data_IF_573528256705
#
_entry.id   IF_573528256705
#
_cell.length_a   1.000
_cell.length_b   1.000
_cell.length_c   1.000
_cell.angle_alpha   90.00
_cell.angle_beta   90.00
_cell.angle_gamma   90.00
#
_symmetry.space_group_name_H-M   'P 1'
#
loop_
_entity.id
_entity.type
_entity.pdbx_description
1 polymer ?
#
# COMPACT_ATOMS: atom_id res chain seq x y z
N UNK A 1 17.61 -1.65 -22.25
CA UNK A 1 16.27 -1.51 -22.41
C UNK A 1 16.06 -1.06 -20.24
N UNK A 2 16.51 -1.77 -19.46
CA UNK A 2 16.28 -1.83 -18.29
C UNK A 2 17.23 -0.76 -17.56
N UNK A 3 18.27 -0.50 -17.72
CA UNK A 3 19.14 0.23 -17.22
C UNK A 3 19.05 2.12 -17.75
N UNK A 4 18.63 1.74 -19.60
CA UNK A 4 17.56 3.32 -19.41
C UNK A 4 16.77 3.58 -18.80
N UNK A 5 15.94 2.57 -18.30
CA UNK A 5 14.34 3.36 -17.24
C UNK A 5 15.04 3.60 -15.94
N UNK A 6 16.11 2.58 -15.32
CA UNK A 6 16.83 3.35 -14.19
C UNK A 6 17.74 4.30 -13.72
N UNK A 7 18.27 4.81 -14.94
CA UNK A 7 18.69 6.28 -15.23
C UNK A 7 17.94 7.32 -15.77
N UNK A 8 16.82 6.81 -16.46
CA UNK A 8 15.90 8.20 -16.57
C UNK A 8 14.81 8.22 -15.62
N UNK A 9 15.25 7.77 -14.13
CA UNK A 9 14.16 7.59 -13.12
C UNK A 9 12.77 7.40 -13.93
N UNK A 10 12.62 6.23 -14.60
CA UNK A 10 11.29 5.85 -14.97
C UNK A 10 10.68 4.68 -14.84
N UNK A 11 11.60 4.28 -12.77
CA UNK A 11 10.62 3.53 -12.13
C UNK A 11 9.87 3.88 -11.40
N UNK A 12 8.78 2.91 -11.59
CA UNK A 12 7.89 3.11 -10.65
C UNK A 12 7.78 4.21 -9.18
N UNK A 13 9.04 3.96 -8.49
CA UNK A 13 9.27 4.72 -7.45
C UNK A 13 10.52 6.04 -7.96
N UNK A 14 10.70 6.95 -8.04
CA UNK A 14 11.98 7.53 -9.24
C UNK A 14 12.93 8.27 -7.91
N UNK A 15 12.26 8.30 -6.92
CA UNK A 15 13.67 8.72 -5.43
C UNK A 15 13.55 7.20 -4.57
N UNK A 16 13.90 6.44 -4.74
CA UNK A 16 14.18 5.33 -4.37
C UNK A 16 14.96 5.37 -2.45
N UNK A 17 15.88 6.15 -2.90
CA UNK A 17 16.72 6.68 -1.54
C UNK A 17 15.89 7.73 -0.54
N UNK A 18 14.76 8.35 -0.90
CA UNK A 18 13.95 9.33 -0.17
C UNK A 18 13.43 8.27 0.47
N UNK A 19 12.48 7.01 -0.18
CA UNK A 19 11.38 6.19 0.30
C UNK A 19 12.48 5.36 1.16
N UNK A 20 13.35 4.74 1.13
CA UNK A 20 14.40 4.03 2.03
C UNK A 20 14.59 4.91 3.44
N UNK A 21 14.64 5.74 3.05
CA UNK A 21 15.10 6.26 4.33
C UNK A 21 13.95 6.33 5.29
N UNK A 22 12.89 7.34 4.33
CA UNK A 22 11.15 7.20 5.78
C UNK A 22 10.71 5.63 6.16
N UNK A 23 11.58 4.56 5.22
CA UNK A 23 11.17 2.81 5.40
C UNK A 23 11.93 2.70 6.85
N UNK A 24 13.28 3.08 7.23
CA UNK A 24 14.31 2.90 7.96
C UNK A 24 13.76 3.66 9.15
N UNK A 25 13.19 4.67 9.09
CA UNK A 25 12.43 5.69 10.39
C UNK A 25 11.52 4.56 10.92
N UNK A 26 10.30 4.15 9.90
CA UNK A 26 9.20 3.44 9.97
C UNK A 26 9.73 2.04 11.00
N UNK A 27 10.92 1.47 10.19
CA UNK A 27 11.05 0.37 11.07
C UNK A 27 11.89 0.79 12.44
N UNK A 28 12.10 1.80 12.64
CA UNK A 28 13.33 2.26 14.11
C UNK A 28 12.00 2.26 15.25
N UNK A 29 10.47 3.20 14.37
CA UNK A 29 9.73 3.31 15.65
C UNK A 29 8.98 1.80 15.59
N UNK A 30 8.87 1.24 14.87
CA UNK A 30 8.08 -0.05 15.05
C UNK A 30 8.79 -1.05 16.12
N UNK A 31 10.55 -0.96 16.22
CA UNK A 31 11.24 -1.49 16.65
C UNK A 31 10.62 -1.38 18.20
N UNK A 32 10.73 -0.22 18.50
CA UNK A 32 10.40 0.19 20.19
C UNK A 32 8.77 -0.81 20.80
N UNK A 33 8.38 -1.52 19.81
CA UNK A 33 7.03 -2.05 20.12
C UNK A 33 7.59 -3.46 20.89
N UNK A 34 7.32 -3.65 22.50
CA UNK A 34 8.00 -4.59 22.89
C UNK A 34 6.60 -5.61 23.59
N UNK A 35 5.72 -5.28 22.76
CA UNK A 35 4.28 -6.20 23.47
C UNK A 35 3.98 -7.32 22.57
N UNK A 36 3.55 -8.16 22.96
CA UNK A 36 3.05 -9.08 21.97
C UNK A 36 3.78 -10.69 22.50
N UNK A 37 3.51 -11.80 22.18
CA UNK A 37 3.88 -13.38 22.64
C UNK A 37 4.46 -13.83 21.44
N UNK A 38 5.61 -14.24 21.71
CA UNK A 38 5.86 -15.74 20.76
C UNK A 38 5.09 -17.01 20.93
N UNK A 39 4.52 -17.68 19.48
CA UNK A 39 3.77 -18.73 19.19
C UNK A 39 4.54 -19.67 19.78
N UNK A 40 3.80 -20.50 20.88
CA UNK A 40 4.63 -21.31 21.82
C UNK A 40 4.00 -22.63 21.69
N UNK A 41 3.01 -23.09 21.16
CA UNK A 41 2.00 -24.18 21.08
C UNK A 41 2.95 -25.34 20.36
N UNK A 42 3.90 -24.96 19.38
CA UNK A 42 5.65 -26.12 19.01
C UNK A 42 6.30 -25.59 19.25
N UNK A 43 7.78 -26.54 19.51
CA UNK A 43 8.77 -25.73 20.20
C UNK A 43 9.96 -25.10 19.30
N UNK A 44 9.23 -25.24 17.62
CA UNK A 44 9.98 -24.85 16.85
C UNK A 44 9.58 -23.30 16.73
N UNK A 45 8.47 -22.83 16.51
CA UNK A 45 8.30 -21.51 16.81
C UNK A 45 8.62 -20.68 17.90
N UNK A 46 8.81 -21.35 19.20
CA UNK A 46 8.84 -20.87 20.62
C UNK A 46 10.44 -20.92 20.58
N UNK A 47 11.39 -21.15 19.38
CA UNK A 47 12.91 -21.03 19.51
C UNK A 47 13.07 -19.59 19.29
N UNK A 48 12.24 -18.80 18.50
CA UNK A 48 12.94 -17.74 17.40
C UNK A 48 12.90 -16.25 18.95
N UNK A 49 14.34 -15.70 19.18
CA UNK A 49 13.83 -14.43 19.61
C UNK A 49 12.71 -13.68 19.51
N UNK A 50 11.96 -12.94 20.59
CA UNK A 50 11.31 -11.92 20.50
C UNK A 50 11.77 -10.84 19.99
N UNK A 51 13.23 -10.25 20.11
CA UNK A 51 13.84 -9.41 19.65
C UNK A 51 13.73 -9.17 18.36
N UNK A 52 14.21 -10.30 17.55
CA UNK A 52 13.60 -10.59 15.85
C UNK A 52 12.82 -9.75 15.46
N UNK A 53 13.47 -8.73 13.96
CA UNK A 53 12.52 -8.30 13.39
C UNK A 53 12.90 -7.56 11.92
N UNK A 54 12.51 -8.03 11.15
CA UNK A 54 13.11 -7.50 10.08
C UNK A 54 11.85 -6.84 8.80
N UNK A 55 12.23 -6.13 8.14
CA UNK A 55 11.40 -5.68 6.99
C UNK A 55 12.01 -5.98 5.75
N UNK A 56 11.32 -6.42 4.79
CA UNK A 56 11.94 -6.08 3.31
C UNK A 56 11.06 -5.67 2.20
N UNK A 57 11.54 -5.05 1.92
CA UNK A 57 10.48 -4.63 0.07
C UNK A 57 10.78 -4.70 -1.23
N UNK A 58 10.43 -4.96 -1.88
CA UNK A 58 10.97 -5.59 -3.15
C UNK A 58 9.50 -4.30 -4.09
N UNK A 59 9.68 -4.06 -5.21
CA UNK A 59 8.88 -2.79 -6.40
C UNK A 59 8.34 -4.06 -7.20
N UNK A 60 8.06 -3.35 -8.52
CA UNK A 60 7.44 -3.73 -9.48
C UNK A 60 7.97 -3.84 -10.59
N UNK A 61 9.41 -2.41 -10.50
CA UNK A 61 10.39 -2.55 -10.91
C UNK A 61 11.69 -3.35 -10.77
N UNK A 62 11.97 -3.66 -9.91
CA UNK A 62 12.71 -4.87 -9.11
C UNK A 62 14.21 -3.67 -8.02
N UNK A 63 13.48 -2.47 -7.68
CA UNK A 63 14.25 -1.71 -6.40
C UNK A 63 14.01 -2.55 -4.96
N UNK A 64 14.69 -2.75 -4.74
CA UNK A 64 14.97 -3.38 -3.16
C UNK A 64 15.43 -2.58 -2.11
N UNK A 65 15.20 -2.86 -0.85
CA UNK A 65 15.53 -2.36 0.34
C UNK A 65 15.38 -3.24 1.27
N UNK A 66 15.85 -3.54 2.49
CA UNK A 66 16.03 -4.30 3.19
C UNK A 66 16.64 -4.05 5.12
N UNK A 67 15.72 -3.72 5.96
CA UNK A 67 16.58 -3.35 7.68
C UNK A 67 15.89 -4.55 8.14
N UNK A 68 16.82 -4.50 9.26
CA UNK A 68 16.82 -5.40 10.46
C UNK A 68 17.37 -6.93 9.93
N UNK A 69 16.61 -8.13 10.57
CA UNK A 69 16.94 -9.40 10.43
C UNK A 69 16.42 -9.95 9.56
N UNK A 70 16.13 -9.40 8.17
CA UNK A 70 15.87 -10.08 6.81
C UNK A 70 16.32 -11.18 6.35
N UNK A 71 17.12 -11.83 6.47
CA UNK A 71 17.77 -13.03 5.91
C UNK A 71 17.56 -14.28 7.05
N UNK A 72 17.00 -14.11 7.76
CA UNK A 72 16.53 -15.34 9.01
C UNK A 72 15.95 -15.77 8.47
N UNK A 73 16.04 -17.43 7.98
CA UNK A 73 14.32 -18.55 7.32
C UNK A 73 13.93 -18.42 8.45
N UNK A 74 12.41 -18.54 8.23
CA UNK A 74 11.39 -18.47 8.60
C UNK A 74 9.90 -19.30 8.06
N UNK A 75 9.44 -20.15 8.66
CA UNK A 75 8.54 -20.61 8.31
C UNK A 75 7.16 -19.50 7.87
N UNK A 76 6.87 -19.81 6.70
CA UNK A 76 5.08 -18.79 6.09
C UNK A 76 3.89 -19.19 6.70
N UNK A 77 3.74 -20.03 7.40
CA UNK A 77 2.58 -20.70 8.08
C UNK A 77 1.67 -20.25 7.06
N UNK A 78 0.76 -19.72 7.93
CA UNK A 78 -0.50 -19.38 6.76
C UNK A 78 -0.63 -17.95 5.55
N UNK A 79 0.35 -17.30 5.82
CA UNK A 79 0.85 -16.56 4.67
C UNK A 79 0.90 -17.67 3.42
N UNK A 80 1.68 -19.06 3.37
CA UNK A 80 0.93 -19.54 2.07
C UNK A 80 -0.19 -20.07 1.52
N UNK A 81 -1.38 -19.81 2.29
CA UNK A 81 -2.81 -19.80 1.90
C UNK A 81 -2.95 -18.55 0.45
N UNK A 82 -2.65 -17.36 0.89
CA UNK A 82 -3.02 -16.88 -0.74
C UNK A 82 -1.95 -17.59 -2.01
N UNK A 83 -0.55 -18.19 -1.75
CA UNK A 83 -0.42 -18.29 -2.43
C UNK A 83 -0.71 -19.80 -3.36
N UNK A 84 -0.94 -20.38 -2.32
CA UNK A 84 -1.66 -21.78 -2.91
C UNK A 84 -2.86 -21.78 -3.31
N UNK A 85 -4.06 -20.81 -2.97
CA UNK A 85 -4.88 -20.12 -3.82
C UNK A 85 -4.82 -19.68 -5.34
N UNK A 86 -3.61 -19.15 -5.53
CA UNK A 86 -3.23 -18.35 -6.77
C UNK A 86 -2.76 -19.10 -7.03
N UNK A 87 -2.49 -19.85 -6.98
CA UNK A 87 -1.75 -21.68 -7.98
C UNK A 87 -2.91 -22.39 -8.47
N UNK A 88 -3.95 -22.54 -7.14
CA UNK A 88 -4.76 -23.31 -7.73
C UNK A 88 -5.94 -22.34 -8.59
N UNK A 89 -6.23 -21.34 -8.76
CA UNK A 89 -6.52 -20.25 -9.93
C UNK A 89 -6.21 -19.94 -11.15
N UNK A 90 -4.28 -20.09 -10.46
CA UNK A 90 -3.94 -20.13 -11.80
C UNK A 90 -4.11 -21.48 -13.15
N UNK A 91 -4.13 -22.87 -12.04
CA UNK A 91 -4.03 -24.23 -12.37
C UNK A 91 -5.78 -24.65 -13.18
N UNK A 92 -6.34 -24.12 -12.15
CA UNK A 92 -7.94 -24.52 -12.97
C UNK A 92 -8.61 -23.62 -13.45
N UNK A 93 -8.67 -22.33 -13.13
CA UNK A 93 -9.72 -21.33 -13.19
C UNK A 93 -10.69 -20.77 -12.03
N UNK A 94 -11.31 -19.85 -11.94
CA UNK A 94 -11.87 -19.54 -10.70
C UNK A 94 -12.75 -20.07 -10.53
N UNK A 95 -13.41 -20.43 -11.87
CA UNK A 95 -14.99 -20.94 -11.87
C UNK A 95 -14.95 -22.43 -10.78
N UNK A 96 -13.93 -23.20 -11.24
CA UNK A 96 -13.66 -24.63 -10.63
C UNK A 96 -13.01 -24.67 -9.25
N UNK A 97 -12.20 -23.49 -8.57
CA UNK A 97 -12.00 -23.41 -7.78
C UNK A 97 -13.03 -23.41 -6.83
N UNK A 98 -13.74 -22.18 -7.21
CA UNK A 98 -15.16 -21.63 -6.47
C UNK A 98 -16.24 -22.71 -6.32
N UNK A 99 -16.18 -23.85 -6.70
CA UNK A 99 -17.23 -24.77 -6.33
C UNK A 99 -16.99 -25.43 -5.27
N UNK A 100 -15.79 -25.31 -4.42
CA UNK A 100 -15.42 -25.55 -3.58
C UNK A 100 -15.01 -25.53 -2.34
N UNK A 101 -14.81 -23.81 -2.71
CA UNK A 101 -14.31 -22.49 -1.65
C UNK A 101 -14.99 -21.44 -1.79
N UNK A 102 -15.63 -20.75 -0.76
CA UNK A 102 -16.39 -19.44 -1.21
C UNK A 102 -15.65 -18.46 -1.18
N UNK A 103 -16.01 -16.88 -1.23
CA UNK A 103 -15.12 -15.85 -1.49
C UNK A 103 -15.47 -14.65 -0.57
N UNK A 104 -15.93 -14.93 0.36
CA UNK A 104 -16.52 -14.10 1.78
C UNK A 104 -15.94 -13.94 2.83
N UNK A 105 -15.78 -13.28 3.87
CA UNK A 105 -15.74 -13.25 5.01
C UNK A 105 -16.14 -14.27 5.89
N UNK A 106 -16.10 -15.06 6.86
CA UNK A 106 -17.19 -15.43 7.79
C UNK A 106 -17.61 -14.94 8.58
N UNK A 107 -17.71 -13.44 9.02
CA UNK A 107 -17.92 -12.80 9.84
C UNK A 107 -17.88 -13.47 11.52
N UNK A 108 -17.27 -14.73 11.41
CA UNK A 108 -16.92 -15.86 12.45
C UNK A 108 -15.47 -15.30 13.37
N UNK A 109 -15.48 -15.60 14.56
CA UNK A 109 -13.84 -16.22 14.89
C UNK A 109 -13.03 -16.96 14.06
N UNK A 110 -12.30 -16.58 13.85
CA UNK A 110 -11.40 -17.88 13.13
C UNK A 110 -11.01 -18.58 13.64
N UNK A 111 -10.98 -18.97 14.97
CA UNK A 111 -11.02 -20.11 15.57
C UNK A 111 -12.58 -20.76 15.65
N UNK A 112 -13.36 -20.43 15.27
CA UNK A 112 -14.97 -21.57 14.68
C UNK A 112 -15.14 -22.69 13.89
N UNK A 113 -15.54 -23.42 13.91
CA UNK A 113 -15.47 -24.12 12.99
C UNK A 113 -16.98 -23.99 12.32
N UNK A 114 -17.25 -23.56 10.69
CA UNK A 114 -17.74 -23.14 10.42
C UNK A 114 -18.00 -23.31 8.47
N UNK A 115 -18.77 -23.64 7.98
CA UNK A 115 -19.54 -23.96 6.42
C UNK A 115 -20.16 -22.41 6.36
N UNK A 116 -20.07 -21.69 4.83
CA UNK A 116 -21.28 -21.16 4.76
C UNK A 116 -22.72 -21.49 4.23
N UNK A 117 -23.84 -20.81 4.09
CA UNK A 117 -25.01 -21.88 3.49
C UNK A 117 -25.12 -22.92 2.17
N UNK A 118 -23.52 -22.96 1.58
CA UNK A 118 -23.98 -24.21 0.57
C UNK A 118 -23.23 -24.98 1.33
N UNK A 119 -22.06 -25.29 2.46
CA UNK A 119 -21.17 -26.31 2.76
C UNK A 119 -20.28 -26.49 2.70
N UNK A 120 -19.72 -25.14 2.17
CA UNK A 120 -18.19 -24.78 2.37
C UNK A 120 -17.19 -23.99 3.03
N UNK A 121 -16.28 -23.88 2.94
CA UNK A 121 -15.49 -22.99 3.59
C UNK A 121 -15.81 -22.08 3.23
N UNK A 122 -15.31 -20.56 3.79
CA UNK A 122 -16.37 -19.68 3.87
C UNK A 122 -14.96 -18.71 2.88
N UNK A 123 -13.36 -18.95 2.79
CA UNK A 123 -12.56 -18.16 1.81
C UNK A 123 -11.50 -19.39 1.70
N UNK A 124 -10.38 -18.76 1.21
CA UNK A 124 -9.08 -19.83 1.16
C UNK A 124 -8.20 -19.54 2.02
N UNK A 125 -8.39 -18.37 2.83
CA UNK A 125 -7.45 -17.68 4.01
C UNK A 125 -7.75 -17.98 5.40
N UNK A 126 -8.85 -18.87 5.51
CA UNK A 126 -9.01 -19.43 6.80
C UNK A 126 -8.60 -21.40 6.38
N UNK A 127 -8.38 -22.10 7.17
CA UNK A 127 -7.71 -22.96 7.55
C UNK A 127 -8.37 -24.23 6.50
N UNK A 128 -9.93 -23.90 6.71
CA UNK A 128 -10.56 -24.97 6.03
C UNK A 128 -10.81 -24.92 4.80
N UNK A 129 -10.76 -23.38 4.00
CA UNK A 129 -10.41 -23.56 2.96
C UNK A 129 -9.20 -23.73 2.17
N UNK A 130 -8.03 -23.42 2.63
CA UNK A 130 -6.57 -23.91 2.44
C UNK A 130 -7.11 -25.53 2.36
N UNK A 131 -7.25 -26.73 2.94
CA UNK A 131 -7.37 -28.01 3.24
C UNK A 131 -8.06 -28.16 1.90
N UNK A 132 -9.25 -27.59 1.95
CA UNK A 132 -9.88 -27.69 0.42
C UNK A 132 -9.21 -27.61 -0.21
N UNK A 133 -8.79 -26.39 -0.65
CA UNK A 133 -7.88 -26.06 -2.10
C UNK A 133 -6.24 -27.36 -2.24
N UNK A 134 -5.84 -27.59 -1.11
CA UNK A 134 -4.35 -28.67 -1.06
C UNK A 134 -4.78 -29.90 -1.24
N UNK A 135 -6.47 -30.11 -1.49
CA UNK A 135 -7.21 -31.59 -1.83
C UNK A 135 -7.08 -31.58 -3.61
N UNK A 136 -7.46 -30.04 -4.09
CA UNK A 136 -7.76 -29.84 -5.14
C UNK A 136 -6.05 -30.38 -6.52
N UNK A 137 -5.22 -29.44 -5.37
CA UNK A 137 -3.88 -29.34 -6.05
C UNK A 137 -3.20 -31.01 -6.11
N UNK A 138 -3.40 -31.77 -5.03
CA UNK A 138 -3.03 -33.45 -4.79
C UNK A 138 -4.00 -34.00 -5.52
N UNK A 139 -5.15 -33.77 -6.07
CA UNK A 139 -6.22 -34.67 -7.60
C UNK A 139 -5.52 -34.71 -8.64
N UNK A 140 -5.44 -33.28 -9.03
CA UNK A 140 -4.66 -33.13 -10.16
C UNK A 140 -3.49 -34.05 -10.29
N UNK A 141 -2.56 -33.92 -9.11
CA UNK A 141 -1.72 -34.95 -9.19
C UNK A 141 -1.34 -36.39 -9.12
N UNK A 142 -2.80 -36.86 -8.99
CA UNK A 142 -2.90 -38.48 -9.16
C UNK A 142 -2.58 -39.36 -10.18
N UNK A 143 -1.63 -38.63 -10.98
CA UNK A 143 -0.93 -39.75 -12.02
C UNK A 143 0.55 -39.68 -11.70
N UNK A 144 0.99 -39.06 -10.68
CA UNK A 144 2.22 -39.10 -10.38
C UNK A 144 2.57 -38.78 -8.77
N UNK A 145 3.61 -39.35 -7.85
CA UNK A 145 3.59 -39.80 -6.53
C UNK A 145 3.58 -38.51 -5.60
N UNK A 146 3.17 -38.50 -4.76
CA UNK A 146 2.98 -37.36 -3.69
C UNK A 146 3.83 -36.40 -3.57
N UNK A 147 5.21 -36.77 -4.22
CA UNK A 147 6.18 -36.06 -3.62
C UNK A 147 6.03 -35.03 -5.15
N UNK A 148 6.05 -35.53 -6.01
CA UNK A 148 6.03 -34.67 -7.15
C UNK A 148 5.02 -33.44 -6.93
N UNK A 149 3.51 -33.31 -6.35
CA UNK A 149 3.51 -32.47 -6.21
C UNK A 149 3.59 -30.85 -5.18
N UNK A 150 4.54 -31.51 -4.62
CA UNK A 150 4.94 -30.56 -3.45
C UNK A 150 6.70 -30.06 -3.76
N UNK A 151 6.91 -30.48 -4.77
CA UNK A 151 7.71 -30.27 -6.04
C UNK A 151 7.35 -28.81 -7.12
N UNK A 152 6.50 -29.69 -7.04
CA UNK A 152 5.91 -28.38 -8.17
C UNK A 152 5.54 -27.15 -7.27
N UNK A 153 4.62 -27.10 -6.36
CA UNK A 153 4.26 -26.01 -5.29
C UNK A 153 5.62 -25.02 -4.97
N UNK A 154 6.68 -25.75 -4.50
CA UNK A 154 8.19 -25.07 -4.25
C UNK A 154 8.49 -24.95 -5.52
N UNK A 155 8.39 -24.91 -6.98
CA UNK A 155 9.37 -24.72 -8.11
C UNK A 155 8.32 -23.45 -8.74
N UNK A 156 7.30 -23.57 -8.04
CA UNK A 156 5.98 -22.39 -8.18
C UNK A 156 6.58 -20.90 -7.00
N UNK A 157 6.80 -21.33 -6.04
CA UNK A 157 7.41 -20.34 -5.01
C UNK A 157 8.68 -19.76 -4.99
N UNK A 158 9.29 -20.52 -5.76
CA UNK A 158 11.12 -20.42 -6.37
C UNK A 158 10.67 -19.40 -7.38
N UNK A 159 9.50 -19.41 -8.50
CA UNK A 159 9.70 -18.68 -9.34
C UNK A 159 9.11 -17.33 -9.04
N UNK A 160 8.28 -17.52 -8.24
CA UNK A 160 7.38 -16.75 -7.82
C UNK A 160 8.20 -15.16 -6.72
N UNK A 161 9.65 -15.98 -6.16
CA UNK A 161 10.66 -15.38 -5.57
C UNK A 161 11.74 -15.23 -6.18
N UNK A 162 11.81 -15.30 -7.88
CA UNK A 162 12.93 -14.57 -8.76
C UNK A 162 14.10 -16.05 -8.05
N UNK A 163 13.82 -16.93 -7.65
CA UNK A 163 15.07 -18.01 -7.44
C UNK A 163 15.72 -17.63 -6.08
N UNK A 164 15.49 -16.81 -5.29
CA UNK A 164 15.43 -16.41 -3.30
C UNK A 164 15.18 -17.94 -2.87
N UNK A 165 15.90 -17.45 -1.73
CA UNK A 165 15.79 -18.94 -0.75
C UNK A 165 13.89 -19.12 -0.64
N UNK A 166 14.06 -20.62 -0.86
CA UNK A 166 12.43 -21.25 -0.71
C UNK A 166 12.98 -22.32 -0.37
N UNK A 167 12.69 -22.59 1.16
CA UNK A 167 13.27 -23.68 2.22
C UNK A 167 11.65 -23.87 2.53
N UNK A 168 12.52 -25.46 3.40
CA UNK A 168 11.39 -26.38 3.69
C UNK A 168 12.27 -26.83 4.98
N UNK A 169 10.67 -26.84 6.44
CA UNK A 169 11.26 -27.51 7.72
C UNK A 169 10.53 -28.47 8.09
N UNK A 170 11.16 -29.54 7.77
CA UNK A 170 10.80 -30.59 8.34
C UNK A 170 10.44 -30.81 9.71
N UNK A 171 11.27 -30.36 10.99
CA UNK A 171 11.05 -30.64 12.12
C UNK A 171 9.27 -29.08 12.15
N UNK A 172 9.16 -28.13 11.47
CA UNK A 172 8.16 -27.52 12.06
C UNK A 172 7.10 -28.41 11.38
N UNK A 173 7.18 -28.98 10.60
CA UNK A 173 6.07 -30.21 9.43
C UNK A 173 5.44 -31.05 10.71
N UNK A 174 6.39 -31.72 11.15
CA UNK A 174 6.39 -32.96 11.81
C UNK A 174 5.52 -32.58 13.07
N UNK A 175 5.75 -31.82 14.17
CA UNK A 175 5.45 -30.83 14.83
C UNK A 175 3.73 -30.29 14.56
N UNK A 176 3.71 -29.62 13.51
CA UNK A 176 2.28 -28.76 13.50
C UNK A 176 1.35 -29.92 13.11
N UNK A 177 1.85 -31.08 12.21
CA UNK A 177 1.08 -32.61 12.29
C UNK A 177 1.17 -33.09 13.52
N UNK A 178 1.62 -33.68 14.07
CA UNK A 178 1.10 -34.09 15.62
C UNK A 178 0.74 -33.55 16.39
N UNK A 179 0.94 -31.64 16.46
CA UNK A 179 -0.05 -31.04 17.67
C UNK A 179 -1.80 -30.28 16.28
N UNK A 180 -1.92 -31.45 15.64
CA UNK A 180 -2.51 -30.94 14.51
C UNK A 180 -4.15 -31.35 14.73
N UNK A 181 -4.34 -31.07 16.03
CA UNK A 181 -5.78 -32.05 15.97
C UNK A 181 -6.74 -31.14 15.69
N UNK A 182 -6.93 -29.93 15.64
CA UNK A 182 -8.19 -28.97 14.88
C UNK A 182 -8.40 -29.19 13.37
N UNK A 183 -7.12 -29.16 12.62
CA UNK A 183 -6.78 -29.22 11.37
C UNK A 183 -7.59 -30.81 11.19
N UNK A 184 -7.33 -31.91 11.76
CA UNK A 184 -7.70 -33.36 12.09
C UNK A 184 -9.44 -33.18 11.81
N UNK A 185 -9.78 -32.56 13.24
CA UNK A 185 -11.10 -32.26 13.51
C UNK A 185 -11.59 -31.46 12.06
N UNK A 186 -11.21 -30.09 11.48
CA UNK A 186 -11.82 -29.79 10.27
C UNK A 186 -12.21 -30.45 9.26
N UNK A 187 -10.75 -31.11 9.21
CA UNK A 187 -10.62 -32.14 7.77
C UNK A 187 -11.90 -33.61 7.80
N UNK A 188 -12.13 -34.31 9.04
CA UNK A 188 -13.14 -34.94 9.43
C UNK A 188 -14.39 -34.25 9.31
N UNK A 189 -14.92 -32.93 9.81
CA UNK A 189 -15.61 -32.27 9.01
C UNK A 189 -16.43 -32.47 7.84
N UNK A 190 -15.43 -31.67 6.96
CA UNK A 190 -15.39 -31.09 5.26
C UNK A 190 -15.79 -32.67 4.88
N UNK A 191 -15.10 -34.15 5.30
CA UNK A 191 -14.83 -35.32 4.72
C UNK A 191 -16.63 -35.70 4.64
N UNK A 192 -17.43 -35.37 5.73
CA UNK A 192 -18.90 -35.99 6.34
C UNK A 192 -19.66 -34.72 5.06
N UNK A 193 -19.26 -33.87 4.86
CA UNK A 193 -19.96 -33.07 4.45
C UNK A 193 -19.74 -32.64 3.17
N UNK A 194 -18.66 -33.41 1.97
CA UNK A 194 -18.77 -33.82 0.68
C UNK A 194 -18.02 -32.56 0.42
N UNK A 195 -17.36 -31.79 1.50
CA UNK A 195 -16.73 -30.63 0.87
C UNK A 195 -15.44 -30.50 -0.26
N UNK A 196 -14.81 -31.84 -0.44
CA UNK A 196 -13.75 -32.22 -1.04
C UNK A 196 -13.79 -33.06 -2.59
N UNK A 197 -13.02 -32.68 -3.16
CA UNK A 197 -13.39 -33.51 -4.84
C UNK A 197 -13.74 -34.79 -4.37
N UNK A 198 -14.42 -35.43 -5.37
CA UNK A 198 -14.70 -36.64 -4.99
C UNK A 198 -13.22 -38.51 -4.92
N UNK A 199 -12.66 -37.79 -5.43
CA UNK A 199 -11.55 -38.25 -5.39
C UNK A 199 -10.37 -38.50 -4.48
N UNK A 200 -10.72 -37.49 -3.73
CA UNK A 200 -9.32 -36.84 -2.71
C UNK A 200 -9.49 -37.75 -1.80
N UNK A 201 -8.21 -37.71 -1.11
CA UNK A 201 -7.73 -38.26 0.20
C UNK A 201 -7.63 -37.44 1.30
N UNK A 202 -8.44 -37.34 2.09
CA UNK A 202 -8.46 -36.47 3.28
C UNK A 202 -7.50 -36.01 3.75
N UNK A 203 -6.88 -37.26 4.28
CA UNK A 203 -5.53 -37.24 5.17
C UNK A 203 -4.19 -36.78 4.53
N UNK A 204 -4.25 -37.30 2.78
CA UNK A 204 -3.00 -36.57 2.53
C UNK A 204 -3.14 -35.24 2.19
N UNK A 205 -4.72 -35.03 2.06
CA UNK A 205 -4.69 -32.78 1.56
C UNK A 205 -4.05 -32.64 2.93
N UNK A 206 -4.24 -33.35 4.12
CA UNK A 206 -3.82 -32.47 5.36
C UNK A 206 -2.42 -32.54 4.97
N UNK A 207 -1.69 -33.72 5.43
CA UNK A 207 -0.37 -34.04 5.45
C UNK A 207 -0.11 -33.10 4.50
N UNK A 208 -0.69 -32.59 3.05
CA UNK A 208 -0.01 -31.65 2.33
C UNK A 208 -0.21 -30.22 2.65
N UNK A 209 -1.43 -29.78 3.29
CA UNK A 209 -1.38 -28.39 3.97
C UNK A 209 -0.48 -28.22 5.09
N UNK A 210 -0.44 -29.26 5.90
CA UNK A 210 0.80 -29.28 6.84
C UNK A 210 2.39 -29.13 6.21
N UNK A 211 2.73 -29.54 5.22
CA UNK A 211 4.16 -29.33 4.47
C UNK A 211 4.04 -27.97 3.87
N UNK A 212 3.01 -27.51 3.09
CA UNK A 212 2.80 -25.77 2.60
C UNK A 212 3.37 -25.04 3.49
N UNK A 213 2.26 -25.34 4.70
CA UNK A 213 2.21 -24.34 5.97
C UNK A 213 4.01 -24.49 6.70
N UNK A 214 4.55 -25.01 6.33
CA UNK A 214 6.42 -25.46 6.85
C UNK A 214 7.14 -24.85 5.48
N UNK A 215 6.76 -24.35 5.07
CA UNK A 215 7.86 -23.55 3.78
C UNK A 215 8.18 -22.87 4.78
N UNK A 216 9.58 -22.59 4.46
CA UNK A 216 10.75 -21.42 4.71
C UNK A 216 11.05 -20.31 3.97
N UNK A 217 10.80 -18.93 3.83
CA UNK A 217 11.50 -18.32 3.36
C UNK A 217 12.20 -16.97 4.05
N UNK A 218 12.92 -16.10 3.89
CA UNK A 218 13.15 -14.92 3.90
C UNK A 218 12.41 -13.48 4.29
N UNK A 219 12.81 -12.64 4.56
CA UNK A 219 11.58 -11.39 4.45
C UNK A 219 12.35 -11.17 3.18
N UNK A 220 13.60 -10.99 2.62
CA UNK A 220 13.60 -10.75 1.24
C UNK A 220 13.25 -11.56 0.00
N UNK A 221 12.93 -12.87 0.28
CA UNK A 221 12.63 -13.96 -0.94
C UNK A 221 10.90 -13.35 -0.72
N UNK A 222 10.56 -13.33 0.31
CA UNK A 222 8.94 -13.30 0.86
C UNK A 222 8.74 -11.58 0.21
N UNK A 223 9.31 -10.87 0.03
CA UNK A 223 9.06 -9.32 -0.72
C UNK A 223 9.07 -9.53 -2.10
N UNK A 224 9.78 -10.25 -2.61
CA UNK A 224 9.46 -10.55 -4.38
C UNK A 224 8.43 -11.61 -4.29
N UNK A 225 8.06 -12.32 -3.72
CA UNK A 225 6.70 -12.93 -4.12
C UNK A 225 5.47 -12.13 -3.69
N UNK A 226 5.78 -10.97 -2.46
CA UNK A 226 4.39 -10.11 -2.46
C UNK A 226 4.84 -9.45 -4.16
N UNK A 227 5.64 -8.85 -4.41
CA UNK A 227 6.52 -7.86 -5.29
C UNK A 227 5.76 -8.20 -6.64
N UNK A 228 5.66 -10.14 -6.68
CA UNK A 228 5.06 -10.59 -8.13
C UNK A 228 3.64 -10.62 -7.87
N UNK A 229 2.89 -10.68 -7.18
CA UNK A 229 1.58 -10.61 -6.91
C UNK A 229 1.13 -9.04 -7.09
N UNK A 230 1.88 -7.98 -6.77
CA UNK A 230 1.51 -6.50 -7.03
C UNK A 230 2.38 -6.09 -8.44
N UNK A 231 3.02 -7.04 -9.51
CA UNK A 231 3.11 -7.00 -11.05
C UNK A 231 2.16 -7.66 -11.42
N UNK A 232 0.75 -8.61 -11.01
CA UNK A 232 -0.16 -8.90 -11.82
C UNK A 232 0.13 -10.38 -12.36
N UNK A 233 1.09 -10.55 -12.04
CA UNK A 233 1.83 -12.39 -11.63
C UNK A 233 3.19 -12.54 -12.24
N UNK A 234 4.00 -11.23 -12.79
CA UNK A 234 5.17 -11.57 -13.41
C UNK A 234 6.24 -10.87 -12.12
N UNK A 235 7.18 -11.66 -12.03
CA UNK A 235 8.22 -11.56 -11.29
C UNK A 235 9.03 -10.29 -11.50
N UNK A 236 9.20 -9.55 -10.16
CA UNK A 236 9.83 -8.33 -10.94
C UNK A 236 11.24 -8.33 -10.92
N UNK A 237 11.78 -9.03 -11.40
CA UNK A 237 13.60 -9.38 -10.96
C UNK A 237 13.55 -10.30 -11.78
N UNK A 238 13.12 -11.04 -12.44
CA UNK A 238 13.32 -12.38 -13.70
C UNK A 238 12.15 -11.79 -14.93
N UNK A 239 11.33 -11.49 -15.15
CA UNK A 239 10.61 -10.67 -16.22
C UNK A 239 9.03 -12.16 -16.17
N UNK A 240 9.33 -13.26 -15.87
CA UNK A 240 8.74 -14.44 -16.02
C UNK A 240 7.41 -14.12 -15.17
N UNK A 241 6.11 -14.49 -16.14
CA UNK A 241 5.17 -14.17 -16.03
C UNK A 241 4.97 -15.69 -15.16
N UNK A 242 4.62 -15.71 -13.69
CA UNK A 242 4.20 -17.10 -13.21
C UNK A 242 2.94 -17.74 -12.40
N UNK A 243 1.90 -16.11 -12.87
CA UNK A 243 0.50 -16.63 -12.63
C UNK A 243 -0.12 -15.57 -13.18
N UNK A 244 -1.52 -16.04 -13.72
CA UNK A 244 -2.19 -15.19 -14.40
C UNK A 244 -2.86 -14.51 -13.84
N UNK A 245 -3.07 -13.26 -14.40
CA UNK A 245 -3.53 -11.72 -13.70
C UNK A 245 -5.01 -12.09 -13.22
N UNK A 246 -5.87 -13.15 -13.51
CA UNK A 246 -7.19 -13.16 -12.61
C UNK A 246 -6.87 -13.81 -11.55
N UNK A 247 -5.99 -15.01 -11.45
CA UNK A 247 -5.17 -15.56 -10.13
C UNK A 247 -4.93 -14.45 -9.38
N UNK A 248 -4.10 -13.26 -9.57
CA UNK A 248 -3.56 -12.33 -8.58
C UNK A 248 -4.83 -11.63 -8.40
N UNK A 249 -5.60 -10.71 -9.34
CA UNK A 249 -6.92 -10.16 -8.62
C UNK A 249 -7.48 -10.72 -7.85
N UNK A 250 -8.38 -12.25 -7.88
CA UNK A 250 -8.93 -12.96 -6.89
C UNK A 250 -8.30 -13.15 -5.64
N UNK A 251 -6.71 -13.22 -5.37
CA UNK A 251 -6.17 -13.24 -4.68
C UNK A 251 -6.01 -11.97 -3.67
N UNK A 252 -5.54 -11.04 -4.27
CA UNK A 252 -5.12 -9.52 -3.94
C UNK A 252 -6.73 -9.18 -3.37
N UNK A 253 -8.17 -9.68 -3.50
CA UNK A 253 -9.07 -9.52 -3.01
C UNK A 253 -9.24 -10.35 -1.86
N UNK A 254 -9.57 -11.40 -1.90
CA UNK A 254 -9.62 -12.33 -0.74
C UNK A 254 -8.53 -11.70 0.12
N UNK A 255 -7.10 -11.57 0.32
CA UNK A 255 -6.17 -11.14 1.16
C UNK A 255 -6.50 -9.95 1.77
N UNK A 256 -7.41 -8.44 0.99
CA UNK A 256 -8.20 -7.70 1.58
C UNK A 256 -8.95 -7.65 2.31
N UNK A 257 -10.23 -8.58 2.38
CA UNK A 257 -11.21 -8.93 3.27
C UNK A 257 -10.65 -9.95 4.37
N UNK A 258 -9.96 -10.81 3.90
CA UNK A 258 -9.95 -12.20 4.81
C UNK A 258 -8.69 -12.34 5.33
N UNK A 259 -7.72 -11.58 5.04
CA UNK A 259 -6.26 -11.68 5.23
C UNK A 259 -5.59 -11.65 6.65
N UNK A 260 -6.25 -11.21 7.79
CA UNK A 260 -5.38 -10.49 8.97
C UNK A 260 -6.30 -11.22 9.85
N UNK A 261 -6.85 -12.41 10.01
CA UNK A 261 -7.50 -13.41 10.88
C UNK A 261 -8.93 -12.19 11.28
N UNK A 262 -9.30 -11.71 12.53
CA UNK A 262 -10.38 -11.53 12.95
C UNK A 262 -10.24 -9.68 12.40
N UNK A 263 -8.35 -9.66 12.46
CA UNK A 263 -8.31 -8.22 12.36
C UNK A 263 -8.84 -7.73 10.84
N UNK A 264 -9.01 -8.62 10.10
CA UNK A 264 -9.31 -8.44 8.35
C UNK A 264 -10.15 -7.09 8.22
N UNK A 265 -11.35 -6.78 8.94
CA UNK A 265 -12.01 -5.88 8.85
C UNK A 265 -11.35 -4.33 8.93
N UNK A 266 -10.78 -4.71 9.97
CA UNK A 266 -9.93 -3.42 10.82
C UNK A 266 -9.29 -2.91 10.05
N UNK A 267 -7.84 -3.97 9.59
CA UNK A 267 -6.88 -3.64 8.32
C UNK A 267 -7.27 -3.31 7.33
N UNK A 268 -8.71 -3.71 6.61
CA UNK A 268 -9.17 -3.04 5.55
C UNK A 268 -9.58 -1.85 5.46
N UNK A 269 -10.17 -1.87 6.71
CA UNK A 269 -10.50 -0.49 6.93
C UNK A 269 -9.70 1.03 7.06
N UNK A 270 -8.61 0.78 8.10
CA UNK A 270 -7.62 1.76 8.56
C UNK A 270 -5.98 1.57 7.88
N UNK A 271 -5.86 0.43 7.31
CA UNK A 271 -4.48 0.37 6.32
C UNK A 271 -5.18 -0.35 4.87
N UNK A 272 -5.66 -0.60 4.64
CA UNK A 272 -6.81 -1.21 3.09
C UNK A 272 -5.27 -1.28 1.96
N UNK A 273 -4.56 -2.13 2.32
CA UNK A 273 -3.72 -2.95 1.78
C UNK A 273 -4.45 -4.48 1.45
N UNK A 274 -4.18 -4.96 0.59
CA UNK A 274 -3.93 -6.79 0.23
C UNK A 274 -3.15 -7.62 1.63
N UNK A 275 -3.50 -7.72 2.64
CA UNK A 275 -2.10 -8.65 2.99
C UNK A 275 -2.36 -9.71 4.15
N UNK A 276 -1.67 -10.63 4.43
CA UNK A 276 -1.87 -11.73 5.10
C UNK A 276 -0.70 -12.26 6.36
N UNK A 277 -1.02 -12.42 7.22
CA UNK A 277 -0.51 -12.91 8.52
C UNK A 277 -0.67 -14.29 8.64
N UNK A 278 0.79 -14.78 9.36
CA UNK A 278 1.38 -16.17 9.45
C UNK A 278 1.74 -16.14 11.50
N UNK A 279 1.15 -17.32 11.83
CA UNK A 279 1.87 -17.31 13.25
C UNK A 279 3.01 -17.18 13.74
N UNK A 280 3.91 -17.46 13.02
CA UNK A 280 5.37 -17.25 12.84
C UNK A 280 6.16 -15.68 13.26
N UNK A 281 4.95 -14.58 13.08
CA UNK A 281 4.96 -13.16 13.14
C UNK A 281 5.59 -12.74 11.54
N UNK A 282 5.34 -13.41 10.52
CA UNK A 282 5.31 -12.90 8.90
C UNK A 282 3.49 -12.25 8.60
N UNK A 283 4.44 -11.00 8.12
CA UNK A 283 2.92 -10.36 6.87
C UNK A 283 3.46 -10.29 5.85
N UNK A 284 2.82 -11.01 5.26
CA UNK A 284 2.83 -10.69 3.57
C UNK A 284 1.79 -9.72 3.26
N UNK A 285 2.99 -8.46 2.79
CA UNK A 285 1.86 -7.20 2.51
C UNK A 285 1.89 -6.85 1.12
N UNK A 286 1.21 -6.29 -0.01
CA UNK A 286 1.28 -5.85 -1.25
C UNK A 286 0.39 -4.92 -1.68
N UNK A 287 1.39 -3.88 -2.04
CA UNK A 287 0.67 -2.40 -2.93
C UNK A 287 0.78 -2.76 -4.08
N UNK A 288 -0.26 -3.17 -4.87
CA UNK A 288 -0.63 -3.52 -6.02
C UNK A 288 -0.14 -2.00 -7.33
N UNK A 289 0.45 -2.46 -8.38
CA UNK A 289 1.46 -1.81 -8.94
C UNK A 289 2.34 -1.13 -8.63
N UNK A 290 3.15 -1.16 -7.18
CA UNK A 290 4.07 -0.20 -6.43
C UNK A 290 4.76 -1.51 -6.40
N UNK A 291 4.69 -2.01 -4.95
CA UNK A 291 6.08 -2.91 -4.61
C UNK A 291 4.82 -3.77 -3.84
N UNK A 292 5.92 -5.11 -2.76
CA UNK A 292 5.56 -6.16 -2.29
C UNK A 292 6.42 -6.10 -1.16
N UNK A 293 6.31 -6.10 0.16
CA UNK A 293 6.78 -5.87 1.24
C UNK A 293 6.44 -7.30 2.28
N UNK A 294 7.42 -7.41 2.80
CA UNK A 294 7.60 -8.55 4.18
C UNK A 294 7.88 -8.73 5.48
N UNK A 295 7.32 -7.89 6.19
CA UNK A 295 7.43 -8.06 7.51
C UNK A 295 7.87 -8.97 8.26
N UNK A 296 8.45 -9.53 9.40
CA UNK A 296 8.72 -10.69 10.36
C UNK A 296 9.28 -10.18 11.34
N UNK A 297 8.58 -10.04 12.77
CA UNK A 297 8.27 -10.41 14.16
C UNK A 297 7.36 -11.30 14.74
N UNK A 298 8.46 -12.45 15.49
CA UNK A 298 7.64 -13.66 16.26
C UNK A 298 6.67 -13.21 17.12
N UNK A 299 7.00 -12.11 17.96
CA UNK A 299 5.91 -11.64 19.26
C UNK A 299 4.63 -11.12 18.51
N UNK A 300 3.38 -12.22 18.47
CA UNK A 300 1.82 -11.97 18.07
C UNK A 300 1.24 -11.47 19.30
N UNK A 301 -0.22 -10.61 18.51
CA UNK A 301 -1.45 -9.75 19.55
C UNK A 301 -2.15 -10.83 19.73
N UNK A 302 -3.13 -10.73 20.62
CA UNK A 302 -3.89 -11.52 20.82
C UNK A 302 -5.04 -11.86 19.41
N UNK A 303 -4.41 -11.22 18.66
CA UNK A 303 -5.57 -12.21 17.34
C UNK A 303 -4.59 -12.81 16.47
N UNK A 304 -3.43 -12.90 16.82
CA UNK A 304 -2.23 -13.70 15.90
C UNK A 304 -1.53 -13.37 15.00
N UNK A 305 -1.50 -11.54 14.90
CA UNK A 305 -0.78 -10.71 13.90
C UNK A 305 0.68 -10.34 14.82
N UNK A 306 1.40 -10.24 13.63
CA UNK A 306 2.92 -9.58 14.59
C UNK A 306 2.79 -8.02 14.72
N UNK A 307 2.95 -7.92 15.87
CA UNK A 307 3.10 -6.67 16.98
C UNK A 307 3.48 -5.28 16.02
N UNK A 308 4.94 -5.54 16.02
CA UNK A 308 5.34 -5.11 14.88
C UNK A 308 5.42 -4.63 13.70
N UNK A 309 4.84 -5.73 12.51
CA UNK A 309 4.60 -5.91 11.52
C UNK A 309 2.90 -5.05 11.34
N UNK A 310 1.95 -4.89 12.22
CA UNK A 310 0.96 -4.36 11.99
C UNK A 310 1.30 -2.75 12.04
N UNK A 311 2.33 -2.20 13.00
CA UNK A 311 2.83 -0.95 13.44
C UNK A 311 3.13 -0.46 12.44
N UNK A 312 3.91 -1.13 11.73
CA UNK A 312 4.73 -0.11 10.33
C UNK A 312 3.79 -0.70 9.20
N UNK A 313 2.44 -1.70 9.45
CA UNK A 313 1.83 -1.16 8.28
C UNK A 313 0.62 0.22 8.24
N UNK A 314 0.77 0.37 9.63
CA UNK A 314 -0.12 1.37 9.81
C UNK A 314 0.40 3.08 9.79
N UNK A 315 1.96 3.16 9.86
CA UNK A 315 2.55 3.96 9.64
C UNK A 315 2.88 4.45 8.55
N UNK A 316 3.41 3.18 7.60
CA UNK A 316 3.20 3.14 6.17
C UNK A 316 2.06 4.37 5.36
N UNK A 317 0.73 3.67 5.98
CA UNK A 317 -0.64 4.51 5.02
C UNK A 317 -0.65 5.60 5.71
N UNK A 318 -0.44 5.71 6.82
CA UNK A 318 -0.03 7.58 7.92
C UNK A 318 0.59 8.16 6.84
N UNK A 319 1.69 7.83 6.56
CA UNK A 319 2.79 8.54 5.62
C UNK A 319 2.60 8.86 4.34
N UNK A 320 2.59 7.31 3.69
CA UNK A 320 2.26 7.58 2.48
C UNK A 320 0.67 7.31 1.78
N UNK A 321 0.51 7.95 0.53
CA UNK A 321 -0.77 7.60 -0.09
C UNK A 321 -0.95 6.46 -1.11
N UNK A 322 -0.45 5.24 -0.06
CA UNK A 322 -0.87 4.11 -0.67
C UNK A 322 -2.25 2.97 0.01
N UNK A 323 -3.11 3.85 0.94
CA UNK A 323 -4.26 3.26 0.90
C UNK A 323 -4.91 2.75 -0.34
N UNK A 324 -5.71 1.81 -0.58
CA UNK A 324 -6.51 1.23 -1.40
C UNK A 324 -7.33 2.76 -2.12
N UNK A 325 -7.57 3.06 -1.38
CA UNK A 325 -9.35 4.17 -1.19
C UNK A 325 -8.61 5.57 -1.37
N UNK A 326 -6.83 5.57 -0.96
CA UNK A 326 -6.68 7.35 -0.89
C UNK A 326 -6.77 7.62 -2.34
N UNK A 327 -6.83 9.32 -2.46
CA UNK A 327 -6.80 9.61 -3.66
C UNK A 327 -5.65 10.01 -4.01
N UNK A 328 -5.23 10.12 -5.41
CA UNK A 328 -4.19 10.28 -5.95
C UNK A 328 -3.45 11.49 -6.31
N UNK A 329 -4.98 12.32 -6.68
CA UNK A 329 -4.52 13.65 -6.99
C UNK A 329 -4.69 14.73 -5.77
N UNK A 330 -5.33 14.44 -4.92
CA UNK A 330 -6.24 15.43 -3.59
C UNK A 330 -5.76 15.24 -2.47
N UNK A 331 -4.53 15.22 -2.17
CA UNK A 331 -4.00 14.51 -0.61
C UNK A 331 -3.16 15.60 0.03
N UNK A 332 -3.73 15.98 1.17
CA UNK A 332 -3.46 17.16 2.22
C UNK A 332 -2.59 17.10 2.65
N UNK A 333 -1.39 15.74 2.99
CA UNK A 333 -0.16 15.26 3.65
C UNK A 333 0.25 14.12 3.66
N UNK A 334 0.24 13.35 3.11
CA UNK A 334 0.68 12.24 2.47
C UNK A 334 1.75 12.33 1.62
N UNK A 335 2.61 11.76 1.31
CA UNK A 335 3.87 11.52 0.23
C UNK A 335 3.26 10.13 -0.70
N UNK A 336 3.36 10.68 -2.03
CA UNK A 336 2.91 10.07 -2.89
C UNK A 336 4.85 9.42 -3.54
N UNK A 337 5.25 8.88 -3.22
CA UNK A 337 6.36 8.31 -3.95
C UNK A 337 7.09 7.77 -4.89
N UNK A 338 5.83 7.46 -6.11
CA UNK A 338 5.11 7.78 -7.58
C UNK A 338 5.52 8.65 -8.02
N UNK A 339 5.62 10.14 -7.36
CA UNK A 339 5.48 11.16 -7.88
C UNK A 339 7.25 11.58 -7.72
N UNK A 340 7.79 12.16 -9.15
CA UNK A 340 9.12 13.05 -9.00
C UNK A 340 9.05 14.35 -8.33
N UNK A 341 9.70 14.30 -7.22
CA UNK A 341 9.31 15.03 -6.05
C UNK A 341 9.83 16.84 -6.57
N UNK A 342 10.82 16.24 -7.54
CA UNK A 342 11.12 18.45 -8.58
C UNK A 342 9.89 18.69 -9.42
N UNK A 343 9.53 17.32 -10.43
CA UNK A 343 8.35 17.74 -11.72
C UNK A 343 7.23 18.39 -11.14
N UNK A 344 6.58 18.04 -9.97
CA UNK A 344 5.34 17.68 -9.35
C UNK A 344 5.16 19.20 -8.65
N UNK A 345 6.35 19.88 -7.71
CA UNK A 345 6.36 21.15 -7.10
C UNK A 345 6.65 22.10 -8.47
N UNK A 346 7.35 22.10 -9.57
CA UNK A 346 7.59 22.78 -10.54
C UNK A 346 6.30 22.92 -11.72
N UNK A 347 5.74 21.30 -11.76
CA UNK A 347 4.04 21.82 -13.16
C UNK A 347 3.30 22.50 -12.18
N UNK A 348 3.43 22.40 -10.94
CA UNK A 348 2.22 22.88 -10.09
C UNK A 348 1.99 24.34 -10.04
N UNK A 349 3.79 25.23 -9.78
CA UNK A 349 4.08 26.49 -9.95
C UNK A 349 3.84 26.59 -11.19
N UNK A 350 4.55 26.19 -12.59
CA UNK A 350 3.87 26.57 -13.75
C UNK A 350 2.63 26.77 -14.05
N UNK A 351 2.25 25.56 -13.98
CA UNK A 351 0.62 25.52 -13.93
C UNK A 351 -0.60 26.56 -13.36
N UNK A 352 0.08 27.01 -12.19
CA UNK A 352 -0.22 28.34 -12.10
C UNK A 352 0.07 29.35 -12.57
N UNK A 353 0.89 29.43 -12.72
CA UNK A 353 1.78 30.70 -13.13
C UNK A 353 1.20 30.55 -14.98
N UNK A 354 1.01 29.76 -15.40
CA UNK A 354 0.43 30.36 -16.67
C UNK A 354 -1.55 29.95 -16.80
N UNK A 355 -2.06 30.18 -15.53
CA UNK A 355 -3.26 30.74 -15.54
C UNK A 355 -3.49 31.91 -14.87
N UNK A 356 -2.10 32.26 -14.26
CA UNK A 356 -2.50 33.70 -14.28
C UNK A 356 -1.81 34.59 -15.60
N UNK A 357 -1.01 34.04 -16.04
CA UNK A 357 -0.60 34.77 -17.42
C UNK A 357 -1.88 34.61 -18.26
N UNK A 358 -2.27 33.67 -18.30
CA UNK A 358 -3.70 33.81 -19.66
C UNK A 358 -5.20 34.54 -18.69
N UNK A 359 -4.89 35.29 -17.93
CA UNK A 359 -6.31 35.66 -17.00
C UNK A 359 -7.43 34.53 -16.58
N UNK A 360 -7.09 33.36 -16.72
CA UNK A 360 -7.88 32.18 -16.08
C UNK A 360 -8.48 31.97 -14.90
N UNK A 361 -9.41 33.46 -14.30
CA UNK A 361 -9.54 33.05 -12.79
C UNK A 361 -10.32 31.78 -12.28
N UNK A 362 -10.87 30.93 -13.40
CA UNK A 362 -11.38 29.64 -13.30
C UNK A 362 -10.65 28.42 -12.39
N UNK A 363 -9.83 28.50 -13.46
CA UNK A 363 -8.20 27.82 -12.66
C UNK A 363 -7.99 27.90 -11.20
N UNK A 364 -7.46 29.18 -11.48
CA UNK A 364 -7.28 29.89 -10.14
C UNK A 364 -7.69 29.90 -8.95
N UNK A 365 -9.21 29.80 -8.83
CA UNK A 365 -10.32 29.32 -7.99
C UNK A 365 -10.10 28.08 -7.77
N UNK A 366 -10.06 27.08 -8.66
CA UNK A 366 -9.97 25.38 -8.09
C UNK A 366 -8.24 25.14 -7.39
N UNK A 367 -7.52 25.74 -8.07
CA UNK A 367 -6.25 25.76 -7.32
C UNK A 367 -6.27 26.27 -5.80
N UNK A 368 -6.74 27.19 -5.86
CA UNK A 368 -6.84 28.62 -4.32
C UNK A 368 -7.73 27.06 -3.32
N UNK A 369 -8.52 26.35 -3.91
CA UNK A 369 -10.04 25.30 -3.71
C UNK A 369 -9.23 24.07 -3.01
N UNK A 370 -8.31 23.92 -4.05
CA UNK A 370 -7.10 22.46 -3.91
C UNK A 370 -6.18 22.72 -2.98
N UNK A 371 -6.24 23.97 -2.08
CA UNK A 371 -5.29 24.27 -1.02
C UNK A 371 -3.12 24.37 -1.65
N UNK A 372 -3.36 24.51 -3.10
CA UNK A 372 -2.24 24.90 -3.60
C UNK A 372 -1.56 26.38 -2.96
N UNK A 373 -0.36 26.38 -2.21
CA UNK A 373 0.43 27.17 -1.85
C UNK A 373 0.36 28.80 -3.48
N UNK A 374 -0.32 29.38 -2.91
CA UNK A 374 -0.07 31.15 -3.94
C UNK A 374 0.52 31.64 -4.00
N UNK A 375 1.65 31.24 -2.77
CA UNK A 375 3.09 32.14 -2.83
C UNK A 375 3.79 31.35 -3.32
N UNK A 376 3.86 30.34 -4.32
CA UNK A 376 4.82 29.51 -4.89
C UNK A 376 5.18 30.26 -5.74
N UNK A 377 6.84 30.19 -6.07
CA UNK A 377 7.28 31.25 -6.88
C UNK A 377 8.11 30.01 -7.90
N UNK A 378 8.48 30.95 -9.04
CA UNK A 378 9.14 30.05 -10.35
C UNK A 378 10.70 30.14 -10.01
N UNK A 379 11.23 30.00 -11.79
CA UNK A 379 12.63 30.40 -11.60
C UNK A 379 13.30 31.51 -11.78
N UNK A 380 12.43 32.53 -11.21
CA UNK A 380 12.77 34.21 -11.77
C UNK A 380 12.13 34.61 -10.20
N UNK A 381 11.92 33.68 -9.20
CA UNK A 381 11.43 34.35 -8.08
C UNK A 381 9.78 35.10 -8.39
N UNK A 382 9.79 35.01 -8.95
CA UNK A 382 8.04 35.57 -9.60
C UNK A 382 6.90 34.79 -8.45
N UNK A 383 6.00 35.03 -8.55
CA UNK A 383 4.48 34.79 -7.59
C UNK A 383 3.38 35.19 -9.14
N UNK A 384 2.26 34.27 -9.09
CA UNK A 384 1.39 34.40 -9.53
C UNK A 384 0.82 35.67 -9.68
N UNK A 385 1.12 36.57 -8.61
CA UNK A 385 0.75 38.16 -8.73
C UNK A 385 1.56 38.88 -9.25
N UNK A 386 3.37 38.92 -9.71
CA UNK A 386 3.55 39.27 -10.46
C UNK A 386 3.31 38.89 -11.84
N UNK A 387 3.15 37.83 -12.42
CA UNK A 387 2.97 37.29 -13.75
C UNK A 387 1.93 38.35 -14.32
N UNK A 388 0.07 38.01 -13.09
CA UNK A 388 -1.00 38.68 -13.64
C UNK A 388 -1.05 40.34 -13.33
N UNK A 389 0.20 40.88 -12.67
CA UNK A 389 0.44 42.05 -12.78
C UNK A 389 1.16 42.81 -14.00
N UNK A 390 1.64 41.87 -14.11
CA UNK A 390 2.70 42.52 -15.87
C UNK A 390 2.30 42.34 -17.25
N UNK A 391 0.83 41.17 -17.13
CA UNK A 391 -0.46 40.80 -17.78
C UNK A 391 -1.45 42.02 -18.14
N UNK A 392 -1.68 42.94 -16.63
CA UNK A 392 -2.87 43.90 -16.90
C UNK A 392 -4.28 42.91 -16.46
N UNK A 393 -4.32 42.11 -15.86
CA UNK A 393 -5.47 40.84 -15.49
C UNK A 393 -5.77 41.17 -13.33
N UNK A 394 -6.47 42.14 -13.54
CA UNK A 394 -7.62 43.00 -12.42
C UNK A 394 -8.02 41.94 -11.89
N UNK A 395 -9.41 41.30 -12.72
CA UNK A 395 -9.59 40.27 -12.18
C UNK A 395 -8.78 39.34 -10.68
N UNK A 396 -8.00 38.64 -11.62
CA UNK A 396 -7.12 37.48 -10.86
C UNK A 396 -5.91 38.37 -10.00
N UNK A 397 -5.59 39.79 -10.26
CA UNK A 397 -4.93 40.29 -9.48
C UNK A 397 -5.58 40.75 -7.62
N UNK A 398 -7.32 40.85 -7.88
CA UNK A 398 -7.53 41.37 -6.80
C UNK A 398 -8.44 40.13 -6.31
N UNK A 399 -8.60 38.60 -7.17
CA UNK A 399 -8.37 37.48 -6.21
C UNK A 399 -7.25 36.83 -6.10
N UNK A 400 -6.08 37.42 -5.96
CA UNK A 400 -4.73 37.02 -5.19
C UNK A 400 -4.60 37.73 -4.20
N UNK A 401 -5.08 39.14 -3.84
CA UNK A 401 -4.94 40.01 -3.12
C UNK A 401 -6.02 39.85 -2.07
N UNK A 402 -7.03 39.91 -2.51
CA UNK A 402 -8.56 40.01 -1.29
C UNK A 402 -9.28 38.53 -1.30
N UNK A 403 -8.58 37.43 -1.67
CA UNK A 403 -9.11 36.23 -1.40
C UNK A 403 -7.81 35.29 -1.02
N UNK A 404 -6.72 35.02 -1.42
CA UNK A 404 -5.50 34.49 -1.39
C UNK A 404 -4.55 35.14 -0.39
N UNK A 405 -4.70 36.15 -0.22
CA UNK A 405 -3.60 36.85 0.60
C UNK A 405 -2.15 36.74 -0.01
N UNK A 406 -1.92 36.78 -1.42
CA UNK A 406 -0.54 36.97 -1.40
C UNK A 406 -0.17 38.04 -1.34
N UNK A 407 1.36 38.21 -0.44
CA UNK A 407 1.95 39.71 0.25
C UNK A 407 2.55 39.96 -1.15
N UNK A 408 1.75 41.46 -1.16
CA UNK A 408 2.38 42.17 -2.36
C UNK A 408 3.88 42.65 -2.32
N UNK A 409 4.46 42.63 -1.42
CA UNK A 409 6.18 43.12 -1.43
C UNK A 409 6.20 42.53 -1.38
N UNK A 410 6.68 41.17 -2.04
CA UNK A 410 7.44 40.20 -2.47
C UNK A 410 8.13 40.75 -3.65
N UNK A 411 9.41 40.36 -3.68
CA UNK A 411 10.50 40.76 -4.89
C UNK A 411 11.03 39.44 -5.64
N UNK A 412 10.85 39.87 -6.97
CA UNK A 412 11.69 38.78 -8.28
C UNK A 412 13.31 38.68 -8.06
N UNK A 413 13.82 38.29 -8.45
CA UNK A 413 15.12 38.04 -8.66
C UNK A 413 15.77 39.43 -9.33
N UNK A 414 14.98 40.60 -10.27
CA UNK A 414 15.24 41.93 -10.54
C UNK A 414 15.17 42.65 -9.14
N UNK A 415 14.35 42.35 -8.10
CA UNK A 415 14.75 43.58 -7.15
C UNK A 415 13.23 43.95 -7.39
N UNK A 416 12.00 43.90 -7.95
CA UNK A 416 10.72 44.66 -8.50
C UNK A 416 9.35 43.63 -8.11
N UNK A 417 8.55 44.58 -7.54
CA UNK A 417 7.79 43.86 -6.71
C UNK A 417 6.83 44.03 -8.09
N UNK A 418 5.25 43.21 -7.81
CA UNK A 418 3.88 43.01 -8.60
C UNK A 418 3.78 44.83 -9.12
N UNK A 419 3.85 45.94 -8.15
CA UNK A 419 3.48 47.21 -8.50
C UNK A 419 4.32 47.65 -9.25
N UNK A 420 5.63 47.38 -9.32
CA UNK A 420 6.85 47.78 -10.25
C UNK A 420 6.97 47.05 -11.37
N UNK A 421 6.43 45.74 -11.32
CA UNK A 421 5.80 45.03 -12.95
C UNK A 421 4.59 45.63 -13.68
N UNK A 422 3.21 46.21 -12.87
CA UNK A 422 2.48 46.99 -13.40
C UNK A 422 2.92 48.09 -13.71
N UNK A 423 3.29 49.26 -13.32
CA UNK A 423 3.95 50.39 -13.83
C UNK A 423 4.88 50.01 -15.10
N UNK A 424 5.79 49.33 -15.10
CA UNK A 424 6.58 49.15 -15.83
C UNK A 424 6.36 48.59 -17.44
N UNK A 425 5.17 48.14 -16.95
CA UNK A 425 4.14 47.59 -18.28
C UNK A 425 3.01 48.70 -18.68
N UNK A 426 2.75 49.87 -17.76
CA UNK A 426 2.17 50.64 -18.26
C UNK A 426 0.39 50.42 -17.92
N UNK A 427 -0.17 48.96 -16.82
CA UNK A 427 -1.21 48.45 -16.38
C UNK A 427 -1.89 49.49 -15.27
N UNK A 428 -2.18 50.73 -15.66
CA UNK A 428 -2.84 52.08 -14.61
C UNK A 428 -3.60 51.54 -13.74
N UNK A 429 -4.56 50.32 -14.52
CA UNK A 429 -6.06 49.87 -13.30
C UNK A 429 -5.07 48.77 -12.38
N UNK A 430 -4.32 47.98 -12.94
CA UNK A 430 -3.73 47.65 -11.62
C UNK A 430 -2.84 48.03 -10.84
N UNK A 431 -2.65 49.01 -11.35
CA UNK A 431 -1.65 50.33 -10.01
C UNK A 431 -2.56 50.02 -9.45
N UNK A 432 -3.40 51.04 -9.69
CA UNK A 432 -5.00 51.80 -8.64
C UNK A 432 -5.21 50.48 -7.78
N UNK A 433 -5.70 49.18 -8.19
CA UNK A 433 -6.13 47.98 -7.51
C UNK A 433 -4.80 47.51 -6.72
N UNK A 434 -3.53 47.32 -6.60
CA UNK A 434 -2.53 47.10 -5.67
C UNK A 434 -2.30 48.20 -4.98
N UNK A 435 -2.23 49.41 -5.42
CA UNK A 435 -1.96 50.84 -4.33
C UNK A 435 -3.04 50.71 -3.55
N UNK A 436 -4.60 50.60 -3.78
CA UNK A 436 -5.24 50.75 -2.75
C UNK A 436 -5.71 49.75 -1.73
N UNK A 437 -4.93 48.02 -2.54
CA UNK A 437 -4.95 47.08 -1.36
C UNK A 437 -3.82 47.39 -0.25
N UNK A 438 -2.80 48.37 -0.80
CA UNK A 438 -1.46 48.28 -0.02
C UNK A 438 -1.96 49.21 0.99
N UNK A 439 -2.50 50.52 0.43
CA UNK A 439 -2.92 51.49 1.71
C UNK A 439 -3.70 51.06 2.30
N UNK A 440 -5.13 50.21 1.91
CA UNK A 440 -5.75 49.67 3.21
C UNK A 440 -5.40 48.84 4.20
N UNK A 441 -4.27 47.94 3.61
CA UNK A 441 -3.72 47.10 5.16
C UNK A 441 -2.13 47.81 5.62
N UNK A 442 -1.92 48.80 5.47
CA UNK A 442 -1.39 50.03 6.55
C UNK A 442 -1.68 49.27 7.35
N UNK A 443 -1.71 49.40 8.81
CA UNK A 443 -1.89 49.16 10.29
C UNK A 443 -2.09 50.74 10.61
N UNK A 444 -3.96 51.08 10.24
CA UNK A 444 -3.92 52.41 10.36
C UNK A 444 -4.48 52.82 12.07
N UNK A 445 -4.01 53.47 12.07
CA UNK A 445 -3.25 54.21 13.95
C UNK A 445 -4.32 55.69 13.76
N UNK A 446 -5.20 54.98 13.44
CA UNK A 446 -6.77 55.99 13.56
C UNK A 446 -7.87 55.55 13.85
N UNK A 447 -8.60 55.95 15.39
CA UNK A 447 -10.31 55.61 15.65
C UNK A 447 -10.91 56.14 14.64
N UNK A 448 -11.25 56.69 13.42
CA UNK A 448 -11.69 56.86 12.57
C UNK A 448 -12.92 56.57 10.91
N UNK A 449 -12.53 55.41 11.56
CA UNK A 449 -13.48 55.26 10.04
C UNK A 449 -14.71 53.65 10.53
N UNK A 450 -15.13 53.67 11.64
CA UNK A 450 -15.79 52.36 12.22
C UNK A 450 -17.08 52.65 11.58
N UNK A 451 -17.79 53.47 10.75
CA UNK A 451 -19.09 53.73 10.17
C UNK A 451 -19.41 53.21 8.65
N UNK A 452 -18.28 52.78 7.98
CA UNK A 452 -18.75 51.89 7.09
C UNK A 452 -18.94 50.18 7.11
N UNK A 453 -18.56 49.94 7.77
CA UNK A 453 -18.49 48.14 7.62
C UNK A 453 -19.85 47.69 7.60
N UNK A 454 -21.24 48.65 7.37
CA UNK A 454 -22.36 47.67 7.35
C UNK A 454 -23.06 47.41 6.12
N UNK A 455 -22.44 48.02 5.13
CA UNK A 455 -23.03 47.83 3.64
C UNK A 455 -22.45 46.80 2.75
N UNK A 456 -21.48 45.97 3.21
CA UNK A 456 -20.90 44.98 2.37
C UNK A 456 -21.30 43.06 3.04
N UNK A 457 -22.27 43.10 3.59
CA UNK A 457 -22.50 41.88 3.95
C UNK A 457 -23.39 40.93 3.28
N UNK A 458 -23.20 40.56 2.28
CA UNK A 458 -23.76 40.41 0.97
C UNK A 458 -22.97 39.24 0.29
N UNK A 459 -21.71 39.55 0.52
CA UNK A 459 -20.83 38.37 -0.33
C UNK A 459 -20.31 37.88 0.29
N UNK A 460 -20.59 37.24 1.35
CA UNK A 460 -20.40 35.97 2.37
C UNK A 460 -21.11 34.66 2.06
N UNK A 461 -21.08 34.39 1.18
CA UNK A 461 -22.33 32.92 0.82
C UNK A 461 -21.57 32.70 -0.55
N UNK A 462 -20.52 31.74 -0.11
CA UNK A 462 -20.09 30.49 -1.46
C UNK A 462 -18.62 30.35 -0.93
N UNK A 463 -18.34 29.47 0.26
CA UNK A 463 -17.60 28.47 0.99
C UNK A 463 -17.90 27.27 1.53
#
# INVERSE_FOLDING_TARGET
MLLTKAFRKKFIIPDFEQLTQHINRMYDNAQQQEAGQVADYIPQLAKFSPDLWGVSLCTIDGQRHSVGDTKVPFCLQSCVKPLEYAIALHEFGSEHVHQFVGKEPSGFKFNKLSLNDEDKPHNPMVNAGAIVLSSLIKVKSKGMSTLNTFVVVINFLKSLAGSEYVGFSNATFQSERDTGDRNYAIGYYLKEKKCFPDTADMTAALDFYFQLCSIEVTCESGSVIAATLANGGICPITGERVLSAEAVRNTLSLMHSCGMYDFSGQFAFHVGLPAKSGVSGAVLLVVPNVMGIMCWSPPLDRLGNSVRGIHFCQELVSHFNFHNYDNLRHFTKKHDPRNRSDEDSNKSVVNLMFAAYSGDLTALRRFALSAVNMEQRDYDSRTALHVAASEGHVEVVVFLTEVCKVNPHMKDRWGNTPLDDAMQFGHDVVVSALQEYIDGNAPCNTEEQKTTLDMYSTLKSIV
#
